data_IF_331167667206
#
_entry.id   IF_331167667206
#
_cell.length_a   1.000
_cell.length_b   1.000
_cell.length_c   1.000
_cell.angle_alpha   90.00
_cell.angle_beta   90.00
_cell.angle_gamma   90.00
#
_symmetry.space_group_name_H-M   'P 1'
#
loop_
_entity.id
_entity.type
_entity.pdbx_description
1 polymer ?
#
# COMPACT_ATOMS: atom_id res chain seq x y z
N UNK A 1 -22.70 -53.13 15.01
CA UNK A 1 -21.75 -51.82 15.20
C UNK A 1 -21.79 -51.60 13.90
N UNK A 2 -22.18 -50.33 13.64
CA UNK A 2 -21.36 -49.57 11.86
C UNK A 2 -20.31 -48.59 12.34
N UNK A 3 -19.10 -49.26 11.58
CA UNK A 3 -18.02 -48.83 11.43
C UNK A 3 -17.98 -47.33 10.80
N UNK A 4 -17.97 -46.01 11.47
CA UNK A 4 -17.92 -45.24 10.22
C UNK A 4 -16.42 -44.98 10.18
N UNK A 5 -16.52 -45.57 8.52
CA UNK A 5 -15.14 -44.90 7.38
C UNK A 5 -15.02 -43.51 7.69
N UNK A 6 -14.34 -42.61 8.20
CA UNK A 6 -13.81 -41.22 8.30
C UNK A 6 -13.15 -41.21 7.00
N UNK A 7 -13.59 -40.97 6.17
CA UNK A 7 -12.70 -40.69 4.78
C UNK A 7 -11.74 -39.70 5.17
N UNK A 8 -10.27 -40.12 5.53
CA UNK A 8 -9.72 -39.18 5.01
C UNK A 8 -10.14 -37.41 4.24
N UNK A 9 -9.78 -36.53 4.50
CA UNK A 9 -9.80 -35.10 3.89
C UNK A 9 -8.91 -34.75 3.22
N UNK A 10 -9.27 -35.02 1.89
CA UNK A 10 -8.14 -34.97 0.49
C UNK A 10 -8.36 -33.19 0.53
N UNK A 11 -7.21 -32.67 0.89
CA UNK A 11 -7.46 -31.12 1.01
C UNK A 11 -6.12 -31.35 -0.35
N UNK A 12 -7.03 -30.77 -1.38
CA UNK A 12 -6.05 -30.64 -2.95
C UNK A 12 -5.35 -29.30 -2.29
N UNK A 13 -4.29 -28.77 -2.63
CA UNK A 13 -3.16 -27.78 -2.70
C UNK A 13 -4.21 -26.67 -3.46
N UNK A 14 -4.25 -25.44 -2.96
CA UNK A 14 -4.72 -24.23 -3.80
C UNK A 14 -3.55 -24.13 -5.28
N UNK A 15 -4.18 -24.43 -6.35
CA UNK A 15 -3.50 -24.02 -7.76
C UNK A 15 -3.99 -22.40 -7.91
N UNK A 16 -2.96 -21.73 -7.79
CA UNK A 16 -3.01 -20.19 -7.94
C UNK A 16 -1.81 -19.70 -9.00
N UNK A 17 -2.13 -19.00 -9.89
CA UNK A 17 -1.46 -18.41 -10.79
C UNK A 17 -0.37 -17.19 -10.24
N UNK A 18 -1.32 -16.62 -9.52
CA UNK A 18 -0.68 -15.24 -8.77
C UNK A 18 -1.26 -14.89 -7.51
N UNK A 19 -0.63 -14.22 -6.66
CA UNK A 19 -1.17 -13.32 -5.83
C UNK A 19 -1.14 -12.07 -5.27
N UNK A 20 -2.13 -11.41 -4.61
CA UNK A 20 -2.32 -9.67 -4.83
C UNK A 20 -2.18 -9.33 -3.40
N UNK A 21 -1.45 -8.19 -3.28
CA UNK A 21 -1.17 -7.06 -2.33
C UNK A 21 -1.90 -6.54 -1.81
N UNK A 22 -2.27 -6.01 -0.30
CA UNK A 22 -2.85 -5.03 -0.05
C UNK A 22 -1.87 -4.76 1.18
N UNK A 23 -2.20 -3.26 1.60
CA UNK A 23 -1.08 -2.80 2.55
C UNK A 23 -2.13 -1.44 2.91
N UNK A 24 -1.50 -1.50 4.20
CA UNK A 24 -2.17 -0.28 5.39
C UNK A 24 -1.17 0.74 6.01
N UNK A 25 -1.11 1.07 6.21
CA UNK A 25 -0.55 2.37 7.08
C UNK A 25 -1.06 2.37 8.61
N UNK A 26 0.03 1.41 9.34
CA UNK A 26 -0.53 1.55 11.12
C UNK A 26 -0.20 2.79 11.48
N UNK A 27 -1.65 2.88 12.34
CA UNK A 27 -1.48 3.93 13.17
C UNK A 27 -0.25 4.31 14.04
N UNK A 28 0.11 4.94 13.83
CA UNK A 28 1.42 5.26 14.45
C UNK A 28 1.19 5.96 15.75
N UNK A 29 -0.02 7.27 16.04
CA UNK A 29 -0.47 7.83 17.15
C UNK A 29 -0.60 6.94 17.99
N UNK A 30 -1.77 5.89 17.60
CA UNK A 30 -2.06 4.78 18.97
C UNK A 30 -1.23 4.01 18.73
N UNK A 31 0.08 3.38 18.14
CA UNK A 31 1.20 2.30 17.90
C UNK A 31 0.64 0.92 17.80
N UNK A 32 -0.56 1.12 17.22
CA UNK A 32 -0.96 0.05 16.69
C UNK A 32 -0.85 -0.38 15.38
N UNK A 33 -0.96 -1.56 15.09
CA UNK A 33 -1.29 -2.20 13.22
C UNK A 33 -2.40 -2.08 12.86
N UNK A 34 -2.42 -1.84 11.46
CA UNK A 34 -3.94 -2.75 11.29
C UNK A 34 -4.24 -4.03 10.92
N UNK A 35 -5.33 -4.36 12.07
CA UNK A 35 -5.42 -5.87 12.08
C UNK A 35 -6.59 -6.35 10.42
N UNK A 36 -6.40 -7.36 10.33
CA UNK A 36 -7.61 -7.99 9.08
C UNK A 36 -8.62 -9.05 10.10
N UNK A 37 -9.86 -8.52 9.65
CA UNK A 37 -10.42 -9.88 10.11
C UNK A 37 -10.82 -10.83 9.21
N UNK A 38 -10.20 -11.92 8.92
CA UNK A 38 -10.99 -13.04 7.66
C UNK A 38 -12.68 -12.79 8.61
N UNK A 39 -12.96 -13.65 8.98
CA UNK A 39 -14.58 -14.06 9.10
C UNK A 39 -15.04 -13.00 8.99
N UNK A 40 -14.84 -11.37 9.00
CA UNK A 40 -15.79 -10.62 8.48
C UNK A 40 -15.39 -10.41 7.27
N UNK A 41 -13.97 -10.14 6.40
CA UNK A 41 -13.85 -9.97 5.29
C UNK A 41 -12.95 -10.44 4.36
N UNK A 42 -13.35 -12.03 4.67
CA UNK A 42 -11.84 -12.75 3.90
C UNK A 42 -12.58 -12.97 2.92
N UNK A 43 -14.10 -12.77 2.47
CA UNK A 43 -14.58 -12.81 0.78
C UNK A 43 -14.91 -11.59 0.33
N UNK A 44 -14.05 -10.83 0.25
CA UNK A 44 -14.10 -9.13 -0.25
C UNK A 44 -14.08 -9.22 -1.70
N UNK A 45 -14.29 -8.33 -2.17
CA UNK A 45 -14.56 -8.50 -4.20
C UNK A 45 -12.54 -7.69 -3.93
N UNK A 46 -11.59 -8.34 -4.60
CA UNK A 46 -10.25 -8.30 -5.06
C UNK A 46 -9.96 -7.15 -5.22
N UNK A 47 -10.94 -6.29 -6.13
CA UNK A 47 -10.78 -5.05 -6.65
C UNK A 47 -11.49 -3.64 -5.98
N UNK A 48 -12.17 -4.34 -4.80
CA UNK A 48 -12.65 -3.44 -3.59
C UNK A 48 -12.32 -3.61 -2.15
N UNK A 49 -11.15 -3.60 -1.75
CA UNK A 49 -10.60 -4.26 -0.41
C UNK A 49 -10.86 -3.28 0.45
N UNK A 50 -11.22 -3.66 1.65
CA UNK A 50 -12.17 -2.74 3.10
C UNK A 50 -11.28 -2.00 3.50
N UNK A 51 -12.02 -0.40 3.50
CA UNK A 51 -10.78 -0.05 4.14
C UNK A 51 -10.08 -0.28 5.53
N UNK A 52 -9.16 -0.01 6.21
CA UNK A 52 -8.13 1.04 5.31
C UNK A 52 -6.99 0.32 4.20
N UNK A 53 -7.29 -0.85 4.12
CA UNK A 53 -6.38 -1.57 2.73
C UNK A 53 -6.43 -0.93 1.76
N UNK A 54 -5.28 -0.63 1.25
CA UNK A 54 -4.51 -0.12 -0.54
C UNK A 54 -4.53 -1.23 -0.92
N UNK A 55 -4.86 -1.04 -1.97
CA UNK A 55 -4.87 -2.32 -3.38
C UNK A 55 -3.61 -1.85 -4.08
N UNK A 56 -2.19 -2.81 -3.84
CA UNK A 56 -1.22 -2.42 -4.86
C UNK A 56 -1.06 -3.68 -5.90
N UNK A 57 -2.29 -4.37 -6.54
CA UNK A 57 -2.53 -5.14 -7.68
C UNK A 57 -1.40 -6.58 -7.09
N UNK A 58 -1.31 -7.32 -8.74
CA UNK A 58 -0.70 -8.16 -8.69
C UNK A 58 0.64 -8.41 -8.37
N UNK A 59 1.01 -9.42 -7.43
CA UNK A 59 2.72 -9.60 -7.61
C UNK A 59 3.03 -11.00 -8.96
N UNK A 60 3.93 -10.75 -9.05
CA UNK A 60 4.46 -11.66 -10.06
C UNK A 60 5.05 -12.75 -9.37
N UNK A 61 6.27 -12.44 -8.27
CA UNK A 61 6.84 -13.31 -7.73
C UNK A 61 6.31 -12.88 -6.27
N UNK A 62 5.74 -13.51 -5.30
CA UNK A 62 5.89 -13.65 -3.48
C UNK A 62 6.72 -15.02 -3.23
N UNK A 63 7.93 -14.83 -2.41
CA UNK A 63 8.68 -15.38 -1.93
C UNK A 63 8.12 -15.21 0.00
N UNK A 64 8.70 -16.09 0.43
CA UNK A 64 8.20 -16.23 1.94
C UNK A 64 9.23 -17.01 2.75
N UNK A 65 10.60 -16.22 3.07
CA UNK A 65 11.34 -17.08 4.13
C UNK A 65 11.35 -16.86 5.44
N UNK A 66 11.08 -17.89 6.21
CA UNK A 66 11.06 -17.71 7.40
C UNK A 66 12.54 -18.63 8.01
N UNK A 67 13.02 -17.91 9.28
CA UNK A 67 14.14 -18.43 9.70
C UNK A 67 13.78 -18.43 10.97
N UNK A 68 14.43 -19.50 11.54
CA UNK A 68 14.15 -19.90 13.41
C UNK A 68 15.56 -20.53 13.52
N UNK A 69 15.89 -20.29 14.79
CA UNK A 69 17.22 -20.99 15.37
C UNK A 69 16.52 -21.34 16.62
N UNK A 70 17.11 -22.71 16.64
CA UNK A 70 16.83 -24.19 17.40
C UNK A 70 18.03 -24.18 18.29
N UNK A 71 18.19 -24.10 19.65
CA UNK A 71 19.53 -24.64 20.65
C UNK A 71 18.46 -25.90 21.06
N UNK A 72 19.41 -26.79 21.09
CA UNK A 72 19.05 -28.06 21.60
C UNK A 72 19.57 -27.88 23.05
N UNK A 73 18.89 -27.96 24.38
CA UNK A 73 19.67 -28.24 25.54
C UNK A 73 20.04 -29.59 25.58
N UNK A 74 20.65 -29.96 26.12
CA UNK A 74 21.37 -31.71 26.45
C UNK A 74 22.10 -31.52 27.78
N UNK A 75 22.07 -33.18 28.36
CA UNK A 75 21.90 -33.72 29.76
C UNK A 75 22.63 -34.92 29.07
N UNK A 76 23.50 -35.27 30.17
CA UNK A 76 24.14 -36.26 30.21
C UNK A 76 25.98 -36.32 30.11
N UNK A 77 25.88 -38.01 29.91
CA UNK A 77 27.35 -37.60 29.30
C UNK A 77 27.38 -39.57 28.98
N UNK A 78 27.27 -39.43 27.41
CA UNK A 78 27.67 -39.05 26.32
C UNK A 78 25.97 -37.85 26.65
N UNK A 79 26.23 -36.38 26.07
CA UNK A 79 25.19 -34.96 25.61
C UNK A 79 23.92 -35.70 24.92
N UNK A 80 22.78 -36.02 25.61
CA UNK A 80 21.75 -36.23 24.84
C UNK A 80 20.95 -34.87 24.55
N UNK A 81 20.25 -34.92 23.67
CA UNK A 81 19.41 -33.43 23.18
C UNK A 81 18.14 -34.15 24.38
N UNK A 82 17.61 -33.01 25.47
CA UNK A 82 16.71 -33.32 26.66
C UNK A 82 15.48 -32.80 25.67
N UNK A 83 15.97 -31.28 25.08
CA UNK A 83 14.86 -30.34 25.28
C UNK A 83 15.06 -29.42 23.39
N UNK A 84 14.53 -28.84 22.94
CA UNK A 84 14.64 -27.93 21.84
C UNK A 84 14.10 -26.22 22.34
N UNK A 85 14.89 -25.87 22.07
CA UNK A 85 14.04 -23.83 22.26
C UNK A 85 14.77 -23.10 21.28
N UNK A 86 13.62 -22.35 20.57
CA UNK A 86 13.67 -21.27 19.68
C UNK A 86 14.47 -20.11 19.97
N UNK A 87 15.42 -20.03 19.76
CA UNK A 87 15.95 -18.63 20.48
C UNK A 87 15.79 -17.34 19.90
N UNK A 88 15.47 -17.23 17.83
CA UNK A 88 14.99 -16.28 16.85
C UNK A 88 14.23 -16.77 15.83
N UNK A 89 13.17 -15.82 15.44
CA UNK A 89 12.54 -16.26 14.73
C UNK A 89 12.24 -14.93 13.55
N UNK A 90 12.72 -15.33 12.24
CA UNK A 90 13.25 -13.89 11.83
C UNK A 90 11.68 -14.17 10.37
N UNK A 91 11.15 -13.51 9.57
CA UNK A 91 10.54 -13.64 8.59
C UNK A 91 10.49 -12.66 7.72
N UNK A 92 11.05 -13.22 6.22
CA UNK A 92 11.29 -11.91 5.42
C UNK A 92 10.73 -12.62 4.04
N UNK A 93 9.80 -11.47 3.57
CA UNK A 93 8.83 -11.54 2.42
C UNK A 93 9.19 -10.75 0.96
N UNK A 94 9.44 -11.39 -0.02
CA UNK A 94 10.18 -10.59 -1.11
C UNK A 94 8.61 -10.80 -2.39
N UNK A 95 8.59 -9.59 -2.91
CA UNK A 95 8.09 -9.31 -3.99
C UNK A 95 8.39 -8.53 -5.01
N UNK A 96 7.83 -8.81 -6.04
CA UNK A 96 8.15 -8.49 -7.54
C UNK A 96 6.59 -7.89 -7.66
N UNK A 97 6.39 -6.69 -7.83
CA UNK A 97 5.47 -5.62 -8.20
C UNK A 97 5.31 -5.99 -9.72
N UNK A 98 3.81 -6.58 -10.67
CA UNK A 98 3.32 -6.30 -11.92
C UNK A 98 3.23 -4.97 -12.49
N UNK A 99 2.98 -4.00 -11.24
CA UNK A 99 2.28 -2.18 -11.45
C UNK A 99 3.59 -1.36 -11.30
N UNK A 100 3.33 -0.36 -11.84
CA UNK A 100 4.69 0.38 -10.89
C UNK A 100 3.52 1.93 -11.19
N UNK A 101 3.86 2.74 -10.04
CA UNK A 101 3.44 3.85 -9.76
C UNK A 101 3.79 4.36 -8.22
N UNK A 102 2.89 5.04 -7.92
CA UNK A 102 3.05 6.01 -7.09
C UNK A 102 2.96 5.43 -5.60
N UNK A 103 2.15 4.17 -5.50
CA UNK A 103 1.75 3.61 -4.79
C UNK A 103 3.09 2.49 -4.25
N UNK A 104 3.30 1.91 -5.41
CA UNK A 104 4.47 0.87 -5.28
C UNK A 104 5.82 1.04 -4.53
N UNK A 105 6.11 2.73 -5.08
CA UNK A 105 7.21 3.28 -4.90
C UNK A 105 7.54 3.90 -3.47
N UNK A 106 6.30 4.42 -2.66
CA UNK A 106 5.59 4.22 -1.42
C UNK A 106 6.38 3.30 -0.51
N UNK A 107 5.90 2.36 -0.92
CA UNK A 107 5.91 0.96 -0.59
C UNK A 107 7.30 0.23 0.04
N UNK A 108 8.05 0.58 -1.58
CA UNK A 108 9.13 -0.22 -1.96
C UNK A 108 10.25 0.31 -1.38
N UNK A 109 10.04 2.21 -1.27
CA UNK A 109 11.50 2.78 -0.96
C UNK A 109 11.75 3.06 0.22
N UNK A 110 10.40 2.97 1.28
CA UNK A 110 10.45 3.58 2.62
C UNK A 110 10.79 4.87 2.22
N UNK A 111 10.32 5.72 1.42
CA UNK A 111 10.85 6.94 1.35
C UNK A 111 9.69 8.01 1.59
N UNK A 112 9.97 9.35 1.72
CA UNK A 112 8.66 10.47 1.56
C UNK A 112 8.23 10.86 0.32
N UNK A 113 6.65 10.37 0.23
CA UNK A 113 6.52 10.76 -0.86
C UNK A 113 5.43 12.06 -0.57
N UNK A 114 5.79 12.98 -2.13
CA UNK A 114 4.97 14.44 -2.14
C UNK A 114 4.67 14.13 -3.75
N UNK A 115 3.42 15.51 -3.30
CA UNK A 115 2.94 15.67 -4.94
C UNK A 115 3.27 16.92 -5.54
N UNK A 116 4.11 17.06 -6.70
CA UNK A 116 4.19 18.20 -7.22
C UNK A 116 3.03 19.17 -7.37
N UNK A 117 2.86 20.01 -6.73
CA UNK A 117 1.80 21.17 -6.93
C UNK A 117 2.20 21.41 -8.41
N UNK A 118 1.05 21.70 -9.23
CA UNK A 118 1.40 22.40 -10.93
C UNK A 118 1.19 24.05 -10.86
N UNK A 119 2.25 24.68 -11.22
CA UNK A 119 2.75 26.23 -10.58
C UNK A 119 1.81 27.01 -11.86
N UNK A 120 1.78 28.23 -11.18
CA UNK A 120 0.55 29.10 -12.22
C UNK A 120 1.43 29.75 -13.32
N UNK A 121 0.58 29.84 -14.32
CA UNK A 121 1.44 30.55 -15.65
C UNK A 121 1.79 31.79 -15.48
N UNK A 122 3.07 31.91 -15.28
CA UNK A 122 4.13 33.28 -15.44
C UNK A 122 4.94 32.61 -14.59
N UNK A 123 4.54 31.77 -13.49
CA UNK A 123 5.79 32.04 -12.46
C UNK A 123 7.72 31.43 -12.86
N UNK A 124 8.16 31.92 -12.39
CA UNK A 124 9.45 32.26 -12.68
C UNK A 124 9.70 30.37 -12.20
N UNK A 125 10.79 29.98 -12.85
CA UNK A 125 11.08 28.67 -12.68
C UNK A 125 12.75 29.03 -11.59
N UNK A 126 12.87 29.62 -10.31
CA UNK A 126 14.01 30.51 -10.18
C UNK A 126 14.72 28.76 -9.29
N UNK A 127 14.52 27.85 -9.19
CA UNK A 127 15.49 26.63 -8.54
C UNK A 127 14.58 26.46 -7.41
N UNK A 128 14.07 27.38 -6.84
CA UNK A 128 13.56 27.26 -5.23
C UNK A 128 11.85 26.82 -5.54
N UNK A 129 11.08 26.55 -6.56
CA UNK A 129 9.71 26.20 -7.14
C UNK A 129 9.22 27.31 -7.58
N UNK A 130 8.39 27.35 -8.32
CA UNK A 130 7.14 28.53 -8.57
C UNK A 130 6.34 28.63 -7.46
N UNK A 131 5.41 29.63 -7.79
CA UNK A 131 4.28 29.70 -6.86
C UNK A 131 3.39 28.78 -7.26
N UNK A 132 2.87 28.02 -6.52
CA UNK A 132 1.66 26.88 -6.28
C UNK A 132 0.86 27.41 -6.94
N UNK A 133 -0.35 26.50 -7.50
CA UNK A 133 -1.54 27.15 -8.21
C UNK A 133 -2.17 26.83 -6.93
N UNK A 134 -3.10 28.22 -6.78
CA UNK A 134 -4.22 28.76 -5.38
C UNK A 134 -4.76 26.62 -4.92
N UNK A 135 -5.03 26.81 -3.25
CA UNK A 135 -5.90 25.90 -3.16
C UNK A 135 -7.29 26.55 -2.71
N UNK A 136 -8.33 25.55 -3.37
CA UNK A 136 -9.50 25.94 -3.91
C UNK A 136 -10.55 25.16 -2.97
N UNK A 137 -11.24 25.55 -1.88
CA UNK A 137 -11.52 25.20 -0.61
C UNK A 137 -13.12 24.16 -1.69
N UNK A 138 -13.22 22.96 -0.91
CA UNK A 138 -14.27 21.90 -1.51
C UNK A 138 -15.38 22.66 -0.60
N UNK A 139 -16.55 22.37 -1.56
CA UNK A 139 -17.65 22.49 -0.69
C UNK A 139 -18.88 21.08 -0.27
N UNK A 140 -19.94 21.64 0.89
CA UNK A 140 -20.22 20.44 1.66
C UNK A 140 -20.83 19.41 0.59
N UNK A 141 -21.01 19.65 -0.67
CA UNK A 141 -22.04 18.30 -1.61
C UNK A 141 -21.07 17.48 -2.09
N UNK A 142 -19.76 17.49 -1.65
CA UNK A 142 -19.11 16.54 -2.28
C UNK A 142 -19.06 15.08 -2.00
N UNK A 143 -18.44 14.27 -3.13
CA UNK A 143 -18.90 12.76 -3.45
C UNK A 143 -16.93 11.82 -3.32
N UNK A 144 -16.77 11.13 -3.21
CA UNK A 144 -15.71 10.21 -3.51
C UNK A 144 -14.96 10.40 -5.09
N UNK A 145 -16.39 10.59 -5.97
CA UNK A 145 -15.91 10.84 -7.12
C UNK A 145 -16.42 12.60 -7.36
N UNK A 146 -17.23 13.37 -6.64
CA UNK A 146 -17.30 14.96 -7.23
C UNK A 146 -16.68 15.44 -6.23
N UNK A 147 -15.61 16.18 -6.73
CA UNK A 147 -15.13 17.39 -5.94
C UNK A 147 -15.60 18.65 -6.09
N UNK A 148 -16.98 18.90 -5.04
CA UNK A 148 -17.74 19.98 -5.08
C UNK A 148 -16.80 21.59 -4.77
N UNK A 149 -17.19 22.19 -5.94
CA UNK A 149 -16.30 23.72 -5.75
C UNK A 149 -17.21 24.77 -6.33
N UNK A 150 -16.96 26.11 -5.61
CA UNK A 150 -17.66 27.36 -6.25
C UNK A 150 -17.61 27.54 -7.76
N UNK A 151 -18.73 27.91 -7.92
CA UNK A 151 -18.69 28.37 -9.61
C UNK A 151 -17.75 29.41 -10.15
N UNK A 152 -17.31 30.28 -9.22
CA UNK A 152 -16.32 31.17 -9.56
C UNK A 152 -14.97 30.38 -9.61
N UNK A 153 -14.79 29.44 -8.69
CA UNK A 153 -13.57 28.93 -8.59
C UNK A 153 -12.77 27.60 -9.48
N UNK A 154 -14.00 27.45 -10.66
CA UNK A 154 -13.74 26.11 -11.30
C UNK A 154 -12.77 26.90 -13.03
N UNK A 155 -12.64 27.97 -13.12
CA UNK A 155 -11.77 28.28 -14.03
C UNK A 155 -9.97 27.66 -14.21
N UNK A 156 -9.69 27.05 -13.47
CA UNK A 156 -8.16 27.08 -12.38
C UNK A 156 -7.93 25.40 -13.11
N UNK A 157 -9.09 24.95 -13.52
CA UNK A 157 -9.06 23.10 -13.60
C UNK A 157 -9.44 23.28 -14.93
N UNK A 158 -8.80 21.93 -15.58
CA UNK A 158 -9.58 21.49 -16.85
C UNK A 158 -9.36 19.84 -17.16
N UNK A 159 -10.61 19.05 -17.71
CA UNK A 159 -10.36 17.84 -18.08
C UNK A 159 -9.21 17.40 -18.51
N UNK A 160 -8.87 16.02 -17.33
CA UNK A 160 -7.30 15.12 -18.10
C UNK A 160 -6.31 15.74 -16.93
N UNK A 161 -6.59 16.82 -16.00
CA UNK A 161 -5.81 17.10 -15.22
C UNK A 161 -5.50 16.81 -14.01
N UNK A 162 -4.61 16.28 -12.99
CA UNK A 162 -4.47 15.31 -12.10
C UNK A 162 -5.31 16.61 -11.10
N UNK A 163 -5.20 16.43 -9.83
CA UNK A 163 -5.31 17.57 -8.43
C UNK A 163 -5.61 16.73 -7.48
N UNK A 164 -4.90 16.83 -6.21
CA UNK A 164 -4.80 16.39 -4.66
C UNK A 164 -5.95 17.29 -4.03
N UNK A 165 -7.05 16.25 -3.47
CA UNK A 165 -7.77 16.98 -2.40
C UNK A 165 -7.16 16.85 -1.27
N UNK A 166 -6.69 17.76 -0.12
CA UNK A 166 -6.32 17.57 1.52
C UNK A 166 -6.05 19.04 1.63
N UNK A 167 -5.29 19.37 3.09
CA UNK A 167 -5.07 20.97 3.17
C UNK A 167 -4.65 21.34 2.44
N UNK A 168 -4.39 22.13 2.31
CA UNK A 168 -3.78 23.78 1.75
C UNK A 168 -2.92 23.43 1.72
N UNK A 169 -2.10 23.27 0.13
CA UNK A 169 -0.85 23.36 0.20
C UNK A 169 0.03 24.40 -0.69
N UNK A 170 -0.53 25.56 -0.56
CA UNK A 170 -0.18 26.75 -1.25
C UNK A 170 1.00 27.24 -0.45
N UNK A 171 1.16 27.28 0.91
CA UNK A 171 2.53 28.01 1.67
C UNK A 171 3.58 26.65 1.84
N UNK A 172 3.60 25.36 0.83
CA UNK A 172 4.55 24.37 0.84
C UNK A 172 5.73 24.85 -0.30
N UNK A 173 7.21 25.38 0.23
CA UNK A 173 8.22 25.27 -0.55
C UNK A 173 8.54 23.65 -1.26
N UNK A 174 8.95 23.68 -2.66
CA UNK A 174 10.14 22.59 -2.81
C UNK A 174 11.28 22.17 -2.19
N UNK A 175 11.71 20.85 -2.27
CA UNK A 175 13.07 20.57 -2.12
C UNK A 175 13.99 21.55 -2.54
N UNK A 176 15.31 21.18 -1.82
CA UNK A 176 16.43 22.19 -2.20
C UNK A 176 16.63 21.10 -3.58
N UNK A 177 16.70 22.26 -4.78
CA UNK A 177 17.88 21.83 -5.92
C UNK A 177 16.73 21.80 -7.08
N UNK A 178 15.33 21.45 -6.62
CA UNK A 178 14.52 20.82 -7.78
C UNK A 178 13.72 21.91 -8.06
N UNK A 179 13.51 23.15 -8.34
CA UNK A 179 12.52 23.79 -8.77
C UNK A 179 11.62 23.81 -9.28
N UNK A 180 10.61 23.14 -7.87
CA UNK A 180 9.57 22.28 -7.85
C UNK A 180 8.83 22.96 -7.01
N UNK A 181 7.60 23.10 -7.00
CA UNK A 181 7.08 23.33 -5.31
C UNK A 181 6.22 21.62 -5.36
N UNK A 182 6.59 21.13 -4.03
CA UNK A 182 6.27 20.24 -3.20
C UNK A 182 5.39 20.07 -2.58
N UNK A 183 3.83 19.57 -2.77
CA UNK A 183 2.95 19.10 -1.53
C UNK A 183 3.32 18.00 -0.48
N UNK A 184 3.74 18.33 0.62
CA UNK A 184 3.85 16.93 1.45
C UNK A 184 3.59 17.39 2.97
N UNK A 185 3.34 16.99 4.11
CA UNK A 185 2.91 17.09 5.55
C UNK A 185 3.78 18.30 5.80
N UNK A 186 3.24 19.09 6.31
CA UNK A 186 3.25 20.48 6.68
C UNK A 186 4.89 20.66 7.56
N UNK A 187 5.18 19.73 8.35
CA UNK A 187 6.18 18.85 8.82
C UNK A 187 6.51 17.63 8.88
N UNK A 188 7.96 17.61 8.94
CA UNK A 188 8.72 16.33 8.79
C UNK A 188 8.90 15.57 10.39
N UNK A 189 8.52 16.05 11.38
CA UNK A 189 7.84 15.70 12.48
C UNK A 189 6.62 14.87 12.35
N UNK A 190 5.69 15.79 11.65
CA UNK A 190 4.77 14.93 12.20
C UNK A 190 3.93 13.85 10.81
N UNK A 191 5.20 13.10 9.85
CA UNK A 191 5.31 12.62 8.64
C UNK A 191 4.84 11.04 9.73
N UNK A 192 5.73 11.10 11.12
CA UNK A 192 6.01 10.15 11.56
C UNK A 192 4.90 9.36 12.75
N UNK A 193 4.19 10.78 12.87
CA UNK A 193 2.68 11.03 13.63
C UNK A 193 1.01 10.73 13.13
N UNK A 194 1.56 11.16 11.55
CA UNK A 194 0.42 11.13 10.98
C UNK A 194 -0.03 9.61 10.88
N UNK A 195 -0.95 9.04 11.07
CA UNK A 195 -1.97 7.97 10.86
C UNK A 195 -2.16 8.02 9.48
N UNK A 196 -2.23 9.13 8.90
CA UNK A 196 -3.20 9.11 7.61
C UNK A 196 -2.24 9.72 5.99
N UNK A 197 -1.03 9.81 6.90
CA UNK A 197 0.13 10.43 5.99
C UNK A 197 0.00 9.78 4.36
N UNK A 198 0.12 8.51 4.20
CA UNK A 198 0.15 7.66 2.81
C UNK A 198 -0.92 8.00 2.32
N UNK A 199 -2.43 7.82 3.00
CA UNK A 199 -3.05 7.48 2.53
C UNK A 199 -3.92 9.49 1.97
N UNK A 200 -3.72 10.38 2.43
CA UNK A 200 -3.70 11.57 2.49
C UNK A 200 -2.93 12.15 1.83
N UNK A 201 -1.51 12.45 2.05
CA UNK A 201 -0.81 13.14 1.24
C UNK A 201 -0.05 12.18 -0.37
N UNK A 202 -0.44 11.03 -0.46
CA UNK A 202 -0.28 10.19 -1.68
C UNK A 202 -1.07 9.90 -2.10
N UNK A 203 -2.28 9.98 -1.89
CA UNK A 203 -3.10 8.68 -2.57
C UNK A 203 -4.70 9.14 -2.75
N UNK A 204 -4.45 10.72 -1.72
CA UNK A 204 -6.17 11.50 -2.25
C UNK A 204 -5.41 12.48 -3.35
N UNK A 205 -5.33 11.32 -4.76
CA UNK A 205 -5.62 12.84 -6.09
C UNK A 205 -6.50 11.32 -6.78
N UNK A 206 -6.77 12.37 -7.89
CA UNK A 206 -7.89 12.22 -9.02
C UNK A 206 -7.38 12.43 -10.12
N UNK A 207 -8.20 12.15 -11.45
CA UNK A 207 -7.75 12.68 -12.66
C UNK A 207 -9.11 13.38 -13.29
N UNK A 208 -9.08 14.80 -13.29
CA UNK A 208 -10.65 15.33 -13.69
C UNK A 208 -10.83 14.54 -14.96
N UNK A 209 -12.29 14.50 -15.11
CA UNK A 209 -12.66 13.52 -16.04
C UNK A 209 -13.61 14.93 -16.76
N UNK A 210 -14.18 16.03 -16.18
CA UNK A 210 -15.13 16.65 -16.34
C UNK A 210 -15.55 17.90 -15.46
N UNK A 211 -15.25 19.16 -15.46
CA UNK A 211 -15.17 20.14 -15.31
C UNK A 211 -16.96 20.66 -15.31
N UNK A 212 -17.82 20.53 -14.30
CA UNK A 212 -19.42 20.85 -14.08
C UNK A 212 -19.19 21.93 -13.37
N UNK A 213 -20.71 22.70 -13.66
CA UNK A 213 -21.17 24.07 -13.02
C UNK A 213 -21.09 23.91 -11.74
N UNK A 214 -21.01 22.77 -10.76
CA UNK A 214 -20.91 22.84 -9.51
C UNK A 214 -19.88 22.18 -8.98
N UNK A 215 -18.82 21.98 -9.69
CA UNK A 215 -17.26 20.80 -9.24
C UNK A 215 -17.10 20.09 -10.19
N UNK A 216 -15.87 19.25 -9.72
CA UNK A 216 -15.14 18.23 -10.52
C UNK A 216 -15.11 17.26 -10.69
N UNK A 217 -15.57 16.14 -11.66
CA UNK A 217 -16.19 14.91 -11.78
C UNK A 217 -14.62 14.38 -12.37
N UNK A 218 -14.51 13.25 -10.92
CA UNK A 218 -13.10 12.16 -10.98
C UNK A 218 -13.12 10.89 -11.74
N UNK A 219 -12.19 10.02 -12.27
CA UNK A 219 -12.14 9.25 -12.80
C UNK A 219 -12.24 8.37 -12.03
N UNK A 220 -11.77 8.21 -10.68
CA UNK A 220 -11.73 7.14 -9.82
C UNK A 220 -12.05 7.71 -8.45
N UNK A 221 -12.76 7.49 -7.71
CA UNK A 221 -13.03 7.90 -6.29
C UNK A 221 -11.79 7.88 -5.12
N UNK A 222 -11.83 8.71 -5.00
CA UNK A 222 -10.76 9.56 -3.86
C UNK A 222 -10.78 8.08 -3.02
N UNK A 223 -9.56 7.99 -2.73
CA UNK A 223 -9.12 7.04 -1.62
C UNK A 223 -9.64 7.29 -0.30
N UNK A 224 -9.45 8.46 0.05
CA UNK A 224 -9.59 8.77 1.34
C UNK A 224 -11.43 8.82 1.98
N UNK A 225 -12.23 8.91 0.51
CA UNK A 225 -13.64 9.07 0.93
C UNK A 225 -13.93 10.20 0.32
N UNK A 226 -15.14 10.43 0.74
CA UNK A 226 -15.76 11.94 0.09
C UNK A 226 -15.24 12.83 1.13
N UNK A 227 -14.39 14.27 0.12
CA UNK A 227 -13.71 15.43 0.78
C UNK A 227 -14.78 15.59 1.75
N UNK A 228 -13.94 16.82 2.83
CA UNK A 228 -14.97 17.56 3.50
C UNK A 228 -14.78 18.97 3.57
N UNK A 229 -15.47 19.61 4.08
CA UNK A 229 -15.43 21.23 4.09
C UNK A 229 -13.77 22.07 4.29
N UNK A 230 -13.28 21.33 5.15
CA UNK A 230 -12.24 21.42 5.60
C UNK A 230 -10.50 21.45 4.65
N UNK A 231 -11.27 20.49 3.58
CA UNK A 231 -10.41 20.31 2.62
C UNK A 231 -10.20 21.47 1.07
N UNK A 232 -8.86 21.27 0.27
CA UNK A 232 -9.13 21.83 -0.35
C UNK A 232 -8.61 21.19 -1.71
N UNK A 233 -8.65 21.48 -2.82
CA UNK A 233 -8.61 20.84 -3.96
C UNK A 233 -7.43 21.81 -4.62
N UNK A 234 -6.24 21.18 -5.35
CA UNK A 234 -5.11 21.91 -5.95
C UNK A 234 -5.00 20.88 -7.48
N UNK A 235 -4.52 21.91 -8.22
CA UNK A 235 -3.71 20.66 -9.20
C UNK A 235 -2.13 20.27 -9.14
N UNK A 236 -2.40 19.55 -9.84
CA UNK A 236 -0.46 18.59 -9.78
C UNK A 236 -0.09 18.16 -10.77
N UNK A 237 1.27 18.73 -11.21
CA UNK A 237 1.92 18.06 -12.09
C UNK A 237 2.24 16.68 -12.30
N UNK A 238 2.46 16.07 -10.66
CA UNK A 238 2.96 14.73 -10.69
C UNK A 238 3.34 14.38 -9.29
N UNK A 239 4.01 13.90 -8.91
CA UNK A 239 4.65 13.38 -7.73
C UNK A 239 6.35 12.63 -7.51
N UNK A 240 6.79 13.41 -6.16
CA UNK A 240 7.93 13.13 -6.30
C UNK A 240 8.31 12.07 -5.10
N UNK A 241 9.23 11.35 -4.78
CA UNK A 241 9.80 10.88 -3.94
C UNK A 241 11.03 11.21 -3.12
N UNK A 242 11.57 11.33 -1.67
CA UNK A 242 12.50 11.57 -1.28
C UNK A 242 13.21 10.62 -0.40
N UNK A 243 14.46 9.72 -0.96
CA UNK A 243 15.18 8.58 -0.38
C UNK A 243 16.32 9.44 0.46
N UNK A 244 16.64 8.37 1.48
CA UNK A 244 17.79 8.86 2.52
C UNK A 244 17.29 9.99 3.80
N UNK A 245 16.32 10.21 3.82
CA UNK A 245 15.90 10.63 4.98
C UNK A 245 15.67 9.48 6.32
N UNK A 246 15.70 9.76 7.22
CA UNK A 246 15.35 8.92 8.48
C UNK A 246 14.13 8.59 8.65
N UNK A 247 13.29 8.67 7.87
CA UNK A 247 11.86 8.19 7.84
C UNK A 247 11.48 6.73 7.53
N UNK A 248 11.14 5.88 8.58
CA UNK A 248 11.27 4.46 7.93
C UNK A 248 9.76 3.96 7.99
N UNK A 249 9.06 3.99 6.80
CA UNK A 249 7.57 3.33 6.95
C UNK A 249 7.33 2.19 7.29
N UNK A 250 6.40 2.08 8.47
CA UNK A 250 5.85 0.64 8.54
C UNK A 250 4.75 0.71 7.89
N UNK A 251 4.52 -0.74 7.75
CA UNK A 251 3.06 -1.58 7.08
C UNK A 251 2.94 -2.54 7.82
N UNK A 252 0.90 -2.44 7.71
CA UNK A 252 0.48 -3.50 7.62
C UNK A 252 0.57 -3.80 6.02
N UNK A 253 0.28 -5.34 5.97
CA UNK A 253 0.29 -6.33 4.98
C UNK A 253 -0.71 -7.32 4.52
N UNK A 254 -1.61 -7.69 3.67
CA UNK A 254 -1.91 -8.80 3.60
C UNK A 254 -2.02 -9.07 1.96
N UNK A 255 -1.80 -10.25 1.88
CA UNK A 255 -1.45 -11.04 0.75
C UNK A 255 -2.57 -12.28 0.53
N UNK A 256 -3.04 -11.96 -0.71
CA UNK A 256 -4.35 -12.84 -1.14
C UNK A 256 -4.15 -13.99 -2.34
N UNK A 257 -3.88 -15.18 -2.04
CA UNK A 257 -4.00 -15.60 -2.83
C UNK A 257 -4.90 -17.03 -3.33
N UNK A 258 -5.67 -16.34 -4.15
CA UNK A 258 -6.97 -16.96 -5.00
C UNK A 258 -7.08 -18.36 -5.45
N UNK A 259 -7.59 -19.15 -5.09
CA UNK A 259 -7.52 -20.67 -5.83
C UNK A 259 -8.69 -20.45 -6.97
N UNK A 260 -8.31 -21.45 -7.57
CA UNK A 260 -8.93 -21.89 -9.05
C UNK A 260 -10.51 -22.23 -8.54
N UNK A 261 -10.85 -22.81 -7.62
CA UNK A 261 -12.15 -23.26 -7.01
C UNK A 261 -13.01 -22.23 -6.61
N UNK A 262 -12.02 -20.81 -6.42
CA UNK A 262 -12.64 -19.78 -5.04
C UNK A 262 -12.45 -19.43 -4.26
N UNK A 263 -11.83 -20.34 -3.48
CA UNK A 263 -10.88 -20.40 -2.11
C UNK A 263 -10.08 -19.55 -2.29
N UNK A 264 -9.38 -19.48 -0.76
CA UNK A 264 -8.68 -18.15 -0.80
C UNK A 264 -7.71 -18.47 0.57
N UNK A 265 -6.47 -18.41 0.15
CA UNK A 265 -5.10 -18.47 0.96
C UNK A 265 -4.77 -16.95 1.68
N UNK A 266 -5.10 -16.14 3.12
CA UNK A 266 -4.89 -15.09 3.36
C UNK A 266 -3.67 -14.86 4.41
N UNK A 267 -2.57 -13.82 3.97
CA UNK A 267 -1.35 -14.33 4.50
C UNK A 267 -1.11 -12.34 5.26
N UNK A 268 -1.76 -12.66 6.30
CA UNK A 268 -1.79 -11.26 7.35
C UNK A 268 -0.55 -10.76 8.22
N UNK A 269 0.38 -9.58 7.61
CA UNK A 269 1.15 -9.36 8.63
C UNK A 269 1.61 -8.12 8.79
N UNK A 270 0.74 -7.66 10.39
CA UNK A 270 0.17 -6.74 11.24
C UNK A 270 1.22 -5.84 10.51
N UNK A 271 2.78 -6.21 11.36
CA UNK A 271 3.65 -5.31 10.77
C UNK A 271 4.86 -5.70 9.87
N UNK A 272 5.46 -5.04 8.97
CA UNK A 272 6.46 -4.99 7.66
C UNK A 272 7.35 -3.57 8.08
N UNK A 273 7.83 -3.93 7.54
CA UNK A 273 9.34 -3.09 7.21
C UNK A 273 10.12 -3.13 6.05
N UNK A 274 10.33 -2.19 5.59
CA UNK A 274 11.38 -2.73 4.35
C UNK A 274 13.07 -2.96 4.94
N UNK A 275 13.20 -4.57 4.25
CA UNK A 275 14.37 -4.51 4.99
C UNK A 275 15.72 -4.44 4.09
N UNK A 276 15.34 -4.19 2.64
CA UNK A 276 16.13 -3.54 1.75
C UNK A 276 15.56 -2.86 0.48
N UNK A 277 16.15 -1.66 0.69
CA UNK A 277 15.43 0.09 -0.73
C UNK A 277 15.12 -1.44 -1.63
N UNK A 278 14.26 -0.91 -2.30
CA UNK A 278 13.74 -1.38 -3.51
C UNK A 278 14.13 -1.09 -4.92
N UNK A 279 14.26 -2.27 -5.32
CA UNK A 279 15.60 -2.26 -6.50
C UNK A 279 14.23 -2.48 -7.69
N UNK A 280 14.53 -1.17 -8.73
CA UNK A 280 13.87 -0.74 -9.49
C UNK A 280 14.55 -1.51 -11.12
N UNK A 281 14.20 -2.23 -11.71
CA UNK A 281 14.67 -3.12 -12.76
C UNK A 281 13.69 -3.35 -14.11
N UNK A 282 14.45 -2.67 -15.48
CA UNK A 282 13.75 -2.82 -16.83
C UNK A 282 13.64 -4.12 -16.79
N UNK A 283 12.53 -4.63 -16.44
CA UNK A 283 12.35 -6.19 -17.47
C UNK A 283 11.66 -6.34 -18.55
N UNK A 284 12.53 -6.98 -19.49
CA UNK A 284 11.77 -7.34 -20.94
C UNK A 284 10.55 -7.53 -20.93
N UNK A 285 9.71 -7.15 -21.53
CA UNK A 285 8.32 -7.92 -21.95
C UNK A 285 8.60 -9.32 -23.15
N UNK A 286 8.44 -10.16 -22.26
CA UNK A 286 8.42 -11.49 -23.31
C UNK A 286 7.46 -11.59 -24.66
N UNK A 287 7.74 -10.72 -25.46
CA UNK A 287 6.66 -10.77 -26.72
C UNK A 287 6.88 -12.72 -27.29
N UNK A 288 5.62 -13.00 -27.14
CA UNK A 288 5.97 -14.76 -27.96
C UNK A 288 5.68 -14.87 -29.27
N UNK A 289 6.03 -13.55 -29.86
CA UNK A 289 6.13 -13.78 -31.78
C UNK A 289 7.04 -12.39 -32.50
N UNK A 290 7.76 -11.42 -31.70
CA UNK A 290 8.71 -10.60 -32.61
C UNK A 290 9.91 -10.43 -31.96
N UNK A 291 11.11 -10.38 -33.12
CA UNK A 291 12.50 -10.06 -33.51
C UNK A 291 12.10 -8.79 -32.96
N UNK A 292 11.48 -8.08 -32.18
CA UNK A 292 11.75 -6.51 -32.10
C UNK A 292 12.35 -6.67 -30.61
N UNK A 293 13.40 -6.40 -30.55
CA UNK A 293 14.03 -5.98 -29.09
C UNK A 293 13.08 -4.68 -28.61
N UNK A 294 12.59 -4.82 -27.27
CA UNK A 294 13.19 -3.12 -26.33
C UNK A 294 11.73 -2.93 -25.74
N UNK A 295 10.49 -3.38 -25.75
CA UNK A 295 9.61 -2.89 -24.79
C UNK A 295 10.16 -3.64 -23.25
N UNK A 296 10.48 -2.64 -22.66
CA UNK A 296 10.73 -3.07 -21.32
C UNK A 296 9.79 -2.56 -20.33
N UNK A 297 9.44 -3.19 -19.00
CA UNK A 297 8.76 -2.53 -18.20
C UNK A 297 9.58 -1.99 -17.12
N UNK A 298 9.51 -0.71 -16.01
CA UNK A 298 9.77 -0.79 -14.66
C UNK A 298 9.05 -1.94 -13.58
N UNK A 299 10.11 -2.81 -13.31
CA UNK A 299 9.35 -4.13 -12.42
C UNK A 299 10.21 -3.57 -11.39
N UNK A 300 9.49 -3.17 -9.78
CA UNK A 300 9.60 -3.19 -8.87
C UNK A 300 10.15 -4.55 -7.37
N UNK A 301 11.34 -4.54 -6.85
CA UNK A 301 11.45 -5.32 -6.19
C UNK A 301 11.57 -4.70 -4.47
N UNK A 302 10.75 -5.26 -3.80
CA UNK A 302 10.74 -4.90 -2.46
C UNK A 302 11.50 -6.37 -1.46
N UNK A 303 11.77 -6.25 -0.15
CA UNK A 303 12.16 -7.42 0.70
C UNK A 303 11.91 -6.32 1.62
N UNK A 304 10.88 -7.32 2.48
CA UNK A 304 10.04 -6.92 3.84
C UNK A 304 10.61 -7.47 5.08
N UNK A 305 11.16 -7.54 5.85
CA UNK A 305 10.91 -7.87 7.23
C UNK A 305 9.68 -8.01 8.31
N UNK A 306 8.86 -9.29 8.66
CA UNK A 306 8.23 -8.86 9.31
C UNK A 306 8.38 -8.34 10.91
N UNK A 307 8.04 -7.75 11.57
CA UNK A 307 8.04 -7.35 12.92
C UNK A 307 6.92 -7.82 13.35
N UNK A 308 7.32 -8.87 15.17
CA UNK A 308 6.71 -8.76 15.84
C UNK A 308 5.47 -8.09 16.67
N UNK A 309 3.63 -8.73 16.66
CA UNK A 309 3.28 -8.21 17.12
C UNK A 309 3.03 -9.23 18.43
N UNK A 310 2.03 -8.29 19.86
CA UNK A 310 1.26 -9.25 20.54
C UNK A 310 0.28 -9.39 20.50
N UNK A 311 0.07 -11.00 20.59
CA UNK A 311 -1.59 -11.01 20.32
C UNK A 311 -2.20 -10.50 21.85
N UNK A 312 -3.24 -10.09 21.82
CA UNK A 312 -4.14 -9.81 22.97
C UNK A 312 -4.84 -11.19 23.61
N UNK A 313 -4.71 -12.14 22.87
CA UNK A 313 -5.61 -13.22 23.64
C UNK A 313 -4.78 -13.90 24.61
N UNK A 314 -3.56 -14.09 24.38
CA UNK A 314 -2.79 -14.98 24.78
C UNK A 314 -1.21 -14.57 24.74
N UNK A 315 -1.25 -13.55 24.54
CA UNK A 315 0.06 -12.68 25.15
C UNK A 315 0.98 -12.99 24.01
N UNK A 316 0.73 -14.00 23.31
CA UNK A 316 2.05 -14.76 22.15
C UNK A 316 2.33 -13.28 21.07
N UNK A 317 3.78 -13.47 20.92
CA UNK A 317 4.13 -13.04 19.96
C UNK A 317 4.38 -13.40 18.53
N UNK A 318 3.51 -12.67 17.44
CA UNK A 318 2.96 -13.18 15.83
C UNK A 318 3.53 -12.17 14.84
N UNK A 319 4.27 -12.92 13.95
CA UNK A 319 4.94 -12.23 12.70
C UNK A 319 3.50 -12.48 11.74
N UNK A 320 2.77 -13.51 11.66
CA UNK A 320 1.91 -13.44 10.60
C UNK A 320 0.59 -14.42 11.17
N UNK A 321 -0.87 -13.97 10.58
CA UNK A 321 -1.56 -14.73 10.72
C UNK A 321 -1.48 -15.32 9.33
N UNK A 322 -2.27 -16.72 9.21
CA UNK A 322 -2.51 -17.56 7.81
C UNK A 322 -3.85 -17.98 8.01
N UNK A 323 -4.52 -17.49 7.25
CA UNK A 323 -6.64 -18.31 7.28
C UNK A 323 -6.58 -18.61 5.85
N UNK A 324 -7.32 -19.60 6.02
CA UNK A 324 -8.20 -20.11 4.79
C UNK A 324 -9.59 -20.07 4.80
N UNK A 325 -9.76 -19.32 3.53
CA UNK A 325 -11.21 -19.05 3.08
C UNK A 325 -11.82 -20.06 2.24
N UNK A 326 -12.94 -20.91 2.60
CA UNK A 326 -13.50 -21.74 1.71
C UNK A 326 -14.26 -21.41 0.28
N UNK A 327 -14.31 -21.57 -0.50
CA UNK A 327 -15.30 -21.46 -1.53
C UNK A 327 -17.22 -21.74 -1.13
N UNK A 328 -17.56 -20.91 -1.42
CA UNK A 328 -19.02 -21.45 -1.07
C UNK A 328 -19.35 -22.86 -0.92
N UNK A 329 -19.02 -22.82 -2.26
CA UNK A 329 -19.56 -24.62 -2.97
C UNK A 329 -18.88 -25.43 -2.60
N UNK A 330 -17.73 -25.48 -1.54
CA UNK A 330 -16.64 -26.61 -0.73
C UNK A 330 -17.21 -26.86 0.56
N UNK A 331 -17.79 -28.11 0.62
CA UNK A 331 -17.66 -28.51 1.75
C UNK A 331 -16.51 -29.05 2.45
N UNK A 332 -16.02 -28.47 3.25
CA UNK A 332 -14.25 -28.53 3.80
C UNK A 332 -14.49 -29.36 5.29
N UNK A 333 -16.05 -29.81 5.40
CA UNK A 333 -16.04 -30.55 7.45
C UNK A 333 -17.10 -31.77 6.78
#
# INVERSE_FOLDING_TARGET
>A
MSTSTVTPLALTPPITHRVRAYFAAPNRAGGQPVVFDPAQNGSFALNAPPAPWLDLGWVDTFERKAGTKIVALRSGAPGLPLSQVRTEMDSLVTLHFLSWGKLQMAVTGGSEQMNLLATTSGAAANGSGGAAAAAVPVQANSTPTLVAVAAGQLSGFTAGQMVVVDVNYTGQTGYVGSGVSGAYVSSAAAVNNDANYIRRVSFNVGRITSVGATGLTLAQPLMAGAPTTSMFVQPIAGFVDREGSNFFQEWSALFVIPGEQGDRVLLHYPRLQIAASGTELQQPLAAPLAKVDTFARVAQVAQFRALPVTDTNDSAQVLCFRSYIPATATNLW
#
